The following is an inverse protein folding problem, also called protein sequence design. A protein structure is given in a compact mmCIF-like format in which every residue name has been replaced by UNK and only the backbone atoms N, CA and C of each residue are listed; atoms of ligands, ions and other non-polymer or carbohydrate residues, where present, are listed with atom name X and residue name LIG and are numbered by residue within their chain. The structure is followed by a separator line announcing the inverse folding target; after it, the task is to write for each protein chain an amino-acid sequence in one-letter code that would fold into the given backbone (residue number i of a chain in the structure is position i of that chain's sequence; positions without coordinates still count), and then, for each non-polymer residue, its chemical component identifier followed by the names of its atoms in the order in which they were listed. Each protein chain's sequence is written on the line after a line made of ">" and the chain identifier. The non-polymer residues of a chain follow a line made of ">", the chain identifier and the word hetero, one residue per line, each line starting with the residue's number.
data_IF_827788137926
#
_entry.id   IF_827788137926
#
_cell.length_a   1.000
_cell.length_b   1.000
_cell.length_c   1.000
_cell.angle_alpha   90.00
_cell.angle_beta   90.00
_cell.angle_gamma   90.00
#
_symmetry.space_group_name_H-M   'P 1'
#
loop_
_entity.id
_entity.type
_entity.pdbx_description
1 polymer ?
#
# COMPACT_ATOMS: atom_id res chain seq x y z
N UNK A 1 0.42 16.48 17.43
CA UNK A 1 0.75 16.04 16.28
C UNK A 1 1.72 16.08 15.91
N UNK A 2 2.72 15.05 15.04
CA UNK A 2 3.62 15.07 14.10
C UNK A 2 3.56 15.82 12.68
N UNK A 3 4.03 16.76 12.37
CA UNK A 3 4.04 17.43 10.83
C UNK A 3 5.05 16.58 10.15
N UNK A 4 6.04 15.66 10.01
CA UNK A 4 7.16 14.89 9.65
C UNK A 4 7.26 13.78 10.07
N UNK A 5 7.56 13.10 9.48
CA UNK A 5 8.21 11.72 9.93
C UNK A 5 9.02 11.63 10.83
N UNK A 6 10.12 12.87 10.99
CA UNK A 6 10.98 12.83 11.82
C UNK A 6 10.39 12.94 13.25
N UNK A 7 9.16 14.04 13.09
CA UNK A 7 8.90 13.73 14.45
C UNK A 7 7.87 12.99 15.42
N UNK A 8 7.90 11.39 14.66
CA UNK A 8 8.06 9.93 15.61
C UNK A 8 9.16 9.93 16.08
N UNK A 9 9.93 10.57 16.47
CA UNK A 9 11.25 10.11 17.35
C UNK A 9 10.72 9.99 18.58
N UNK A 10 11.21 8.67 19.53
CA UNK A 10 10.75 8.16 20.19
C UNK A 10 9.34 7.66 20.33
N UNK A 11 8.67 7.54 19.35
CA UNK A 11 7.63 6.86 19.16
C UNK A 11 7.68 5.24 19.44
N UNK A 12 6.31 4.76 19.66
CA UNK A 12 5.81 3.12 19.25
C UNK A 12 4.89 3.81 18.21
N UNK A 13 5.26 3.05 16.79
CA UNK A 13 4.13 2.58 16.23
C UNK A 13 3.70 1.63 16.03
N UNK A 14 2.19 1.28 15.94
CA UNK A 14 1.70 -0.15 16.05
C UNK A 14 1.34 -0.58 14.60
N UNK A 15 2.13 -1.96 14.34
CA UNK A 15 1.45 -2.03 12.93
C UNK A 15 1.27 -3.85 12.66
N UNK A 16 1.46 -4.11 11.29
CA UNK A 16 1.27 -5.75 11.50
C UNK A 16 2.33 -6.13 10.02
N UNK A 17 2.38 -7.73 9.88
CA UNK A 17 3.52 -7.33 8.56
C UNK A 17 4.99 -7.61 8.47
N UNK A 18 5.35 -8.35 9.91
CA UNK A 18 6.38 -8.31 10.69
C UNK A 18 7.68 -9.26 9.27
N UNK A 19 8.63 -8.91 8.65
CA UNK A 19 9.11 -9.47 7.89
C UNK A 19 8.61 -9.38 6.20
N UNK A 20 7.77 -8.54 6.32
CA UNK A 20 6.83 -8.43 4.89
C UNK A 20 7.06 -7.08 4.30
N UNK A 21 6.29 -6.44 3.65
CA UNK A 21 5.91 -5.06 3.19
C UNK A 21 5.68 -4.10 3.57
N UNK A 22 4.60 -4.05 5.03
CA UNK A 22 4.53 -3.13 5.74
C UNK A 22 5.64 -2.92 6.88
N UNK A 23 6.52 -3.59 7.05
CA UNK A 23 7.67 -3.27 7.65
C UNK A 23 8.37 -2.65 7.20
N UNK A 24 8.93 -3.18 5.78
CA UNK A 24 9.75 -2.15 5.26
C UNK A 24 9.79 -0.63 4.63
N UNK A 25 8.15 -1.09 3.94
CA UNK A 25 7.84 0.44 3.90
C UNK A 25 8.20 1.35 4.93
N UNK A 26 7.19 1.32 6.33
CA UNK A 26 7.70 2.01 6.92
C UNK A 26 9.40 2.22 7.60
N UNK A 27 10.14 0.91 7.55
CA UNK A 27 11.87 1.54 7.71
C UNK A 27 12.57 2.38 6.78
N UNK A 28 11.99 1.98 5.34
CA UNK A 28 12.10 2.75 4.48
C UNK A 28 12.01 4.38 4.64
N UNK A 29 10.53 4.89 5.18
CA UNK A 29 10.04 6.40 5.16
C UNK A 29 11.14 6.74 6.71
N UNK A 30 11.23 6.17 7.33
CA UNK A 30 11.49 6.59 8.86
C UNK A 30 12.89 6.49 8.70
N UNK A 31 13.51 5.50 8.38
CA UNK A 31 15.50 5.68 7.66
C UNK A 31 15.58 6.75 6.94
N UNK A 32 14.96 7.09 6.01
CA UNK A 32 14.88 8.18 5.11
C UNK A 32 15.15 9.65 5.44
N UNK A 33 14.17 9.84 7.17
CA UNK A 33 13.95 10.45 7.73
C UNK A 33 14.82 10.88 8.96
N UNK A 34 16.13 10.30 9.34
CA UNK A 34 17.10 9.55 9.93
C UNK A 34 16.95 9.25 11.52
N UNK A 35 15.66 8.48 11.41
CA UNK A 35 15.30 7.87 12.74
C UNK A 35 15.81 6.35 12.60
N UNK A 36 16.29 6.33 13.42
CA UNK A 36 16.99 4.59 13.79
C UNK A 36 15.88 3.44 14.02
N UNK A 37 15.15 2.62 13.46
CA UNK A 37 13.94 1.74 13.97
C UNK A 37 15.03 1.33 15.19
N UNK A 38 14.59 0.93 16.78
CA UNK A 38 14.27 -0.13 17.20
C UNK A 38 15.44 1.16 18.21
N UNK A 39 15.98 2.04 18.23
CA UNK A 39 17.02 3.45 18.71
C UNK A 39 16.06 4.55 18.89
N UNK A 40 15.44 5.14 18.08
CA UNK A 40 15.11 6.33 17.80
C UNK A 40 13.76 6.14 17.64
N UNK A 41 13.15 5.10 17.42
CA UNK A 41 11.43 4.87 16.84
C UNK A 41 11.29 3.23 17.05
N UNK A 42 10.01 2.67 17.96
CA UNK A 42 9.61 1.15 17.67
C UNK A 42 8.77 1.16 17.03
N UNK A 43 9.37 -0.09 16.79
CA UNK A 43 7.72 -0.94 15.53
C UNK A 43 7.22 -1.88 16.58
N UNK A 44 5.82 -2.01 17.15
CA UNK A 44 5.60 -2.84 17.55
C UNK A 44 4.15 -3.80 16.59
N UNK A 45 4.67 -5.28 16.30
CA UNK A 45 3.95 -5.98 15.49
C UNK A 45 3.24 -6.79 15.68
N UNK A 46 1.75 -6.66 15.56
CA UNK A 46 0.64 -7.39 15.79
C UNK A 46 1.02 -8.42 14.59
N UNK A 47 -0.08 -9.50 14.64
CA UNK A 47 -0.11 -10.93 13.92
C UNK A 47 -0.83 -10.25 12.89
N UNK A 48 -1.99 -9.80 12.94
CA UNK A 48 -2.65 -9.73 11.63
C UNK A 48 -3.43 -7.84 11.82
N UNK A 49 -3.92 -7.22 10.99
CA UNK A 49 -4.30 -6.01 11.25
C UNK A 49 -5.67 -5.97 11.91
N UNK A 50 -6.71 -6.23 11.84
CA UNK A 50 -7.89 -7.26 12.85
C UNK A 50 -7.14 -6.71 14.33
N UNK A 51 -6.02 -7.13 14.75
CA UNK A 51 -5.64 -6.66 16.15
C UNK A 51 -4.64 -5.31 16.00
N UNK A 52 -4.58 -4.44 15.42
CA UNK A 52 -4.21 -3.41 14.68
C UNK A 52 -5.14 -2.49 15.34
N UNK A 53 -6.40 -2.84 14.74
CA UNK A 53 -7.69 -2.30 14.43
C UNK A 53 -8.24 -2.68 15.92
N UNK A 54 -8.32 -3.33 16.55
CA UNK A 54 -8.66 -3.86 18.05
C UNK A 54 -8.03 -2.49 19.18
N UNK A 55 -6.42 -2.62 18.98
CA UNK A 55 -5.90 -1.50 19.59
C UNK A 55 -6.35 -0.10 19.56
N UNK A 56 -6.31 -0.01 18.45
CA UNK A 56 -6.45 1.66 17.81
C UNK A 56 -7.88 1.61 18.71
N UNK A 57 -8.98 1.17 18.31
CA UNK A 57 -10.40 1.14 19.22
C UNK A 57 -10.69 1.45 20.57
N UNK A 58 -9.60 0.04 21.36
CA UNK A 58 -9.47 0.32 23.17
C UNK A 58 -8.42 1.74 23.42
N UNK A 59 -8.41 2.23 22.40
CA UNK A 59 -7.06 3.77 22.78
C UNK A 59 -5.63 3.28 23.45
N UNK A 60 -5.23 1.66 23.12
CA UNK A 60 -4.16 1.20 23.50
C UNK A 60 -2.75 1.21 22.60
N UNK A 61 -2.97 2.33 21.91
CA UNK A 61 -1.74 2.83 20.89
C UNK A 61 -1.78 4.31 20.56
N UNK A 62 -0.59 4.85 20.40
CA UNK A 62 -0.38 6.22 19.93
C UNK A 62 -0.62 6.55 19.04
N UNK A 63 0.53 5.61 17.84
CA UNK A 63 0.57 5.92 16.29
C UNK A 63 0.40 4.03 15.94
N UNK A 64 -0.50 4.39 14.59
CA UNK A 64 -0.89 2.97 14.04
C UNK A 64 -0.62 3.33 12.12
N UNK A 65 -0.09 1.86 12.07
CA UNK A 65 -0.08 2.18 10.75
C UNK A 65 -0.89 1.26 10.09
N UNK A 66 -1.41 1.44 9.06
CA UNK A 66 -2.48 0.83 8.53
C UNK A 66 -3.30 1.28 6.84
N UNK A 67 -3.18 0.39 6.02
CA UNK A 67 -3.50 0.56 4.61
C UNK A 67 -5.36 0.78 5.15
N UNK A 68 -5.41 1.87 3.56
CA UNK A 68 -6.76 1.70 2.96
C UNK A 68 -8.00 0.54 3.07
N UNK A 69 -8.76 0.11 3.43
CA UNK A 69 -9.87 1.29 3.89
C UNK A 69 -9.26 0.97 5.19
N UNK A 70 -8.55 -0.06 6.37
CA UNK A 70 -8.46 0.10 7.44
C UNK A 70 -8.45 1.31 8.38
N UNK A 71 -7.75 2.06 7.85
CA UNK A 71 -7.18 3.43 8.18
C UNK A 71 -8.53 3.83 8.64
N UNK A 72 -9.21 4.71 7.80
CA UNK A 72 -10.63 4.79 7.63
C UNK A 72 -11.46 4.09 8.27
N UNK A 73 -11.69 2.51 8.84
CA UNK A 73 -12.18 2.10 9.60
C UNK A 73 -12.10 2.16 11.30
N UNK A 74 -10.74 2.08 11.31
CA UNK A 74 -9.90 2.91 13.01
C UNK A 74 -10.33 4.36 13.02
N UNK A 75 -10.56 4.72 12.56
CA UNK A 75 -10.95 6.55 12.71
C UNK A 75 -12.44 6.28 12.80
N UNK A 76 -13.08 5.14 12.34
CA UNK A 76 -14.73 5.42 12.81
C UNK A 76 -15.31 4.89 13.94
N UNK A 77 -13.77 3.76 14.13
CA UNK A 77 -14.00 3.20 15.61
C UNK A 77 -13.59 3.83 16.90
N UNK A 78 -12.43 5.16 16.45
CA UNK A 78 -12.51 5.85 17.70
C UNK A 78 -12.00 7.48 16.75
N UNK A 79 -12.76 8.33 16.97
CA UNK A 79 -12.72 9.44 16.23
C UNK A 79 -11.55 10.16 17.46
N UNK A 80 -10.93 9.77 18.24
CA UNK A 80 -9.97 10.55 18.47
C UNK A 80 -8.07 10.68 17.71
N UNK A 81 -8.36 9.49 17.22
CA UNK A 81 -7.20 9.09 15.73
C UNK A 81 -8.03 9.85 14.74
N UNK A 82 -6.60 10.39 14.22
CA UNK A 82 -6.80 11.18 12.57
C UNK A 82 -5.59 10.74 11.88
N UNK A 83 -5.53 10.65 10.07
CA UNK A 83 -4.25 10.48 9.95
C UNK A 83 -3.24 11.77 9.79
N UNK A 84 -2.29 11.21 10.31
CA UNK A 84 -1.16 12.26 10.29
C UNK A 84 0.15 12.28 9.12
N UNK A 85 0.14 11.36 8.48
CA UNK A 85 0.91 11.08 7.40
C UNK A 85 0.45 9.72 6.06
N UNK A 86 0.72 10.14 5.06
CA UNK A 86 0.43 9.59 3.73
C UNK A 86 1.76 9.10 3.57
N UNK A 87 1.53 7.74 3.57
CA UNK A 87 3.34 6.63 3.17
C UNK A 87 3.26 6.88 1.79
N UNK A 88 2.75 6.79 0.85
CA UNK A 88 2.88 7.21 -0.33
C UNK A 88 4.00 8.40 -0.72
N UNK A 89 3.11 9.54 -0.05
CA UNK A 89 3.83 11.09 -0.35
C UNK A 89 5.56 10.53 0.28
N UNK A 90 5.52 10.59 1.87
CA UNK A 90 6.44 9.86 2.61
C UNK A 90 7.77 9.04 1.47
N UNK A 91 7.45 8.04 0.97
CA UNK A 91 8.10 7.35 0.42
C UNK A 91 8.46 8.10 -1.18
N UNK A 92 7.74 9.06 -1.60
CA UNK A 92 7.98 9.32 -2.85
C UNK A 92 9.44 10.90 -2.73
N UNK A 93 8.74 11.78 -1.29
CA UNK A 93 9.64 12.20 -0.95
C UNK A 93 11.59 11.49 -0.54
N UNK A 94 11.22 10.01 0.32
CA UNK A 94 12.15 9.63 0.70
C UNK A 94 13.20 8.82 -0.54
N UNK A 95 12.10 9.14 -1.42
CA UNK A 95 13.10 8.32 -2.97
C UNK A 95 13.50 9.20 -3.60
N UNK A 96 13.21 10.86 -3.14
CA UNK A 96 14.10 11.94 -4.11
C UNK A 96 13.04 11.92 -5.60
N UNK A 97 11.37 11.26 -5.60
CA UNK A 97 10.50 11.14 -6.83
C UNK A 97 10.99 10.34 -7.23
N UNK A 98 11.69 9.04 -6.73
CA UNK A 98 12.71 8.34 -8.00
C UNK A 98 11.87 6.95 -8.04
N UNK A 99 10.82 6.69 -7.20
CA UNK A 99 10.34 5.66 -7.33
C UNK A 99 8.85 5.91 -6.50
N UNK A 100 7.78 4.94 -6.77
CA UNK A 100 6.43 5.20 -6.35
C UNK A 100 6.63 3.74 -5.17
N UNK A 101 5.08 3.73 -4.31
CA UNK A 101 5.18 3.10 -3.19
C UNK A 101 4.11 2.20 -4.05
N UNK A 102 4.30 0.66 -4.55
CA UNK A 102 3.61 -0.30 -5.14
C UNK A 102 3.27 -1.85 -4.46
N UNK A 103 2.06 -1.18 -3.84
CA UNK A 103 1.25 -2.19 -3.18
C UNK A 103 0.60 -3.52 -3.03
N UNK A 104 -0.04 -2.92 -4.86
CA UNK A 104 -0.45 -4.51 -5.39
C UNK A 104 -0.29 -4.69 -6.56
N UNK A 105 -0.47 -5.92 -7.60
CA UNK A 105 -0.44 -6.09 -8.49
C UNK A 105 -1.19 -7.15 -9.31
N UNK A 106 -1.56 -7.49 -10.80
CA UNK A 106 -2.21 -8.15 -11.27
C UNK A 106 -1.31 -9.07 -11.52
N UNK A 107 -1.55 -10.93 -11.42
CA UNK A 107 -0.68 -11.71 -12.32
C UNK A 107 -1.05 -12.73 -13.18
N UNK A 108 -0.74 -12.72 -14.40
CA UNK A 108 -0.83 -13.63 -15.25
C UNK A 108 -0.01 -14.91 -15.38
N UNK A 109 -0.09 -16.52 -15.23
CA UNK A 109 0.29 -17.20 -16.06
C UNK A 109 1.12 -17.18 -16.95
N UNK A 110 2.20 -17.41 -17.24
CA UNK A 110 2.70 -16.91 -18.68
C UNK A 110 2.67 -17.78 -19.52
N UNK A 111 1.46 -18.91 -19.47
CA UNK A 111 1.42 -20.24 -20.28
C UNK A 111 0.71 -19.63 -21.29
N UNK A 112 -0.45 -19.26 -19.92
CA UNK A 112 -1.98 -18.67 -20.42
C UNK A 112 -2.06 -16.95 -21.18
N UNK A 113 -0.92 -16.58 -20.76
CA UNK A 113 -0.64 -15.31 -21.46
C UNK A 113 -0.37 -15.54 -22.94
N UNK A 114 0.78 -16.62 -22.92
CA UNK A 114 0.83 -16.54 -24.46
C UNK A 114 -0.04 -17.15 -25.37
N UNK A 115 -0.97 -17.96 -24.36
CA UNK A 115 -1.98 -19.05 -25.54
C UNK A 115 -3.07 -17.99 -25.71
N UNK A 116 -3.62 -17.28 -24.72
CA UNK A 116 -4.56 -16.47 -25.05
C UNK A 116 -4.71 -14.30 -24.93
N UNK A 117 -3.65 -13.95 -25.51
CA UNK A 117 -3.14 -12.87 -25.51
C UNK A 117 -4.16 -11.64 -25.66
N UNK A 118 -5.55 -12.24 -26.40
CA UNK A 118 -6.81 -11.53 -26.44
C UNK A 118 -7.29 -11.24 -24.83
N UNK A 119 -7.59 -12.18 -24.43
CA UNK A 119 -7.99 -12.50 -23.03
C UNK A 119 -7.42 -11.66 -22.58
N UNK A 120 -6.16 -11.61 -22.35
CA UNK A 120 -5.33 -10.70 -21.82
C UNK A 120 -5.28 -9.14 -21.66
N UNK A 121 -5.41 -8.93 -23.13
CA UNK A 121 -5.95 -7.36 -23.59
C UNK A 121 -7.27 -7.06 -23.06
N UNK A 122 -8.14 -7.95 -23.06
CA UNK A 122 -9.43 -7.50 -23.00
C UNK A 122 -9.57 -7.64 -21.48
N UNK A 123 -9.01 -8.25 -21.10
CA UNK A 123 -8.68 -8.06 -19.05
C UNK A 123 -8.60 -6.70 -18.70
N UNK A 124 -7.43 -6.29 -18.86
CA UNK A 124 -6.95 -5.49 -19.04
C UNK A 124 -7.47 -3.89 -19.04
N UNK A 125 -8.32 -3.58 -20.60
CA UNK A 125 -9.02 -2.99 -20.42
C UNK A 125 -10.16 -3.07 -19.42
N UNK A 126 -10.85 -3.79 -19.87
CA UNK A 126 -12.29 -4.21 -18.77
C UNK A 126 -12.19 -3.54 -16.93
N UNK A 127 -10.56 -3.81 -16.33
CA UNK A 127 -10.19 -3.49 -15.25
C UNK A 127 -9.40 -1.87 -15.20
N UNK A 128 -9.19 -1.47 -16.20
CA UNK A 128 -8.56 -0.38 -16.36
C UNK A 128 -10.06 1.02 -16.14
N UNK A 129 -10.98 0.37 -16.92
CA UNK A 129 -12.56 1.16 -17.17
C UNK A 129 -13.02 0.84 -15.69
N UNK A 130 -12.75 -0.20 -14.70
CA UNK A 130 -13.27 -0.34 -13.51
C UNK A 130 -12.67 0.31 -12.50
N UNK A 131 -11.49 0.56 -12.84
CA UNK A 131 -10.83 1.11 -11.38
C UNK A 131 -10.62 3.01 -12.00
N UNK A 132 -11.29 3.25 -13.39
CA UNK A 132 -12.21 4.86 -13.93
C UNK A 132 -12.76 4.95 -13.06
N UNK A 133 -13.79 3.95 -13.27
CA UNK A 133 -15.45 3.92 -12.51
C UNK A 133 -15.54 3.64 -11.12
N UNK A 134 -14.81 2.99 -10.61
CA UNK A 134 -14.51 3.14 -9.23
C UNK A 134 -13.97 4.63 -8.71
N UNK A 135 -13.40 5.36 -9.55
CA UNK A 135 -12.19 6.84 -8.89
C UNK A 135 -13.39 7.55 -9.46
N UNK A 136 -14.32 7.77 -10.37
CA UNK A 136 -15.50 8.76 -10.69
C UNK A 136 -17.01 8.74 -10.49
N UNK A 137 -17.53 7.82 -10.69
CA UNK A 137 -18.46 7.36 -10.47
C UNK A 137 -19.47 7.63 -9.19
N UNK A 138 -20.18 8.65 -9.08
CA UNK A 138 -20.67 8.85 -7.56
C UNK A 138 -21.79 7.49 -6.84
N UNK A 139 -21.85 6.44 -7.88
CA UNK A 139 -22.25 5.24 -6.89
C UNK A 139 -21.35 4.18 -6.60
N UNK A 140 -20.14 4.31 -6.77
CA UNK A 140 -18.78 3.70 -6.42
C UNK A 140 -18.93 3.12 -4.99
N UNK A 141 -19.55 3.54 -3.57
CA UNK A 141 -19.56 3.87 -2.64
C UNK A 141 -20.20 2.75 -2.50
N UNK A 142 -21.39 2.61 -3.07
CA UNK A 142 -22.83 1.84 -2.57
C UNK A 142 -22.55 0.59 -3.74
N UNK A 143 -21.73 0.48 -4.33
CA UNK A 143 -21.65 -0.61 -5.41
C UNK A 143 -20.08 -1.59 -4.50
N UNK A 144 -19.29 -0.78 -4.09
CA UNK A 144 -17.96 -1.69 -2.96
C UNK A 144 -18.71 -2.21 -1.71
N UNK A 145 -19.89 -1.55 -1.35
CA UNK A 145 -20.28 -1.98 0.19
C UNK A 145 -21.21 -2.85 -0.59
N UNK A 146 -21.79 -2.92 -1.50
CA UNK A 146 -23.13 -4.05 -1.94
C UNK A 146 -22.50 -5.12 -1.79
N UNK A 147 -20.98 -5.48 -2.71
CA UNK A 147 -20.15 -6.36 -2.92
C UNK A 147 -19.22 -6.59 -2.00
N UNK A 148 -20.02 -5.93 -0.30
CA UNK A 148 -19.49 -6.61 0.99
C UNK A 148 -17.39 -6.43 0.68
N UNK A 149 -17.13 -5.84 0.23
CA UNK A 149 -15.61 -5.10 0.11
C UNK A 149 -15.12 -4.79 1.23
N UNK A 150 -15.76 -3.50 1.72
CA UNK A 150 -16.02 -2.71 2.87
C UNK A 150 -17.22 -3.24 3.66
N UNK A 151 -17.13 -2.24 5.04
CA UNK A 151 -18.68 -2.79 5.70
C UNK A 151 -20.00 -1.76 5.43
N UNK A 152 -19.50 -0.78 4.85
CA UNK A 152 -20.23 0.67 4.44
C UNK A 152 -19.97 1.26 3.72
N UNK A 153 -21.02 1.67 2.62
CA UNK A 153 -20.95 2.99 1.69
C UNK A 153 -20.19 4.07 2.66
N UNK A 154 -20.36 4.47 3.34
CA UNK A 154 -19.87 5.72 4.29
C UNK A 154 -18.44 5.30 4.46
N UNK A 155 -17.85 3.91 4.68
CA UNK A 155 -16.73 3.71 4.53
C UNK A 155 -16.17 3.77 3.47
N UNK A 156 -16.55 3.04 2.71
CA UNK A 156 -16.12 3.32 0.61
C UNK A 156 -15.97 4.93 0.53
N UNK A 157 -16.87 5.41 0.59
CA UNK A 157 -16.32 6.94 0.16
C UNK A 157 -15.31 7.69 1.09
N UNK A 158 -14.98 7.19 1.95
CA UNK A 158 -14.23 8.53 2.46
C UNK A 158 -12.77 7.84 2.40
N UNK A 159 -12.69 6.60 2.33
CA UNK A 159 -11.46 5.66 2.01
C UNK A 159 -10.93 5.61 0.65
N UNK A 160 -12.00 5.45 -0.38
CA UNK A 160 -11.47 6.11 -2.17
C UNK A 160 -10.49 6.73 -2.59
N UNK A 161 -10.39 8.52 -1.67
CA UNK A 161 -9.68 9.06 -2.16
C UNK A 161 -8.31 8.98 -1.55
N UNK A 162 -7.90 8.04 -0.72
CA UNK A 162 -6.71 8.26 -0.03
C UNK A 162 -6.21 6.41 -0.23
N UNK A 163 -7.26 5.78 -0.61
CA UNK A 163 -6.45 4.14 -1.36
C UNK A 163 -5.91 3.74 -2.37
N UNK A 164 -5.45 5.59 -3.35
CA UNK A 164 -4.70 5.24 -4.45
C UNK A 164 -4.58 4.28 -5.40
N UNK A 165 -5.90 4.08 -5.71
CA UNK A 165 -6.02 2.90 -6.83
C UNK A 165 -5.41 3.52 -7.86
N UNK A 166 -5.15 2.94 -8.66
CA UNK A 166 -4.30 3.03 -10.50
C UNK A 166 -4.18 2.02 -11.14
N UNK A 167 -4.05 1.95 -12.10
CA UNK A 167 -3.99 0.74 -13.52
C UNK A 167 -2.77 1.47 -14.19
N UNK A 168 -1.30 0.98 -13.48
CA UNK A 168 -0.34 1.15 -14.89
C UNK A 168 0.04 -0.54 -15.39
N UNK A 169 -0.23 0.09 -16.71
CA UNK A 169 0.30 -1.39 -17.69
C UNK A 169 1.69 -0.63 -18.71
N UNK A 170 1.59 -1.91 -19.22
CA UNK A 170 2.69 -1.53 -20.61
C UNK A 170 4.28 -1.07 -20.51
N UNK A 171 4.59 -0.14 -21.06
CA UNK A 171 5.98 0.59 -21.27
C UNK A 171 6.43 0.99 -19.75
N UNK A 172 5.08 1.33 -18.44
CA UNK A 172 4.99 2.40 -17.57
C UNK A 172 5.21 1.48 -16.10
N UNK A 173 4.79 0.37 -16.42
CA UNK A 173 4.86 -0.42 -15.62
C UNK A 173 5.98 -1.13 -15.35
N UNK A 174 6.54 -1.52 -15.81
CA UNK A 174 8.34 -1.83 -15.44
C UNK A 174 9.11 -1.02 -14.92
N UNK A 175 9.69 -0.02 -14.89
CA UNK A 175 10.11 1.28 -14.06
C UNK A 175 9.68 1.46 -12.91
N UNK A 176 8.40 1.60 -12.44
CA UNK A 176 7.62 1.96 -11.59
C UNK A 176 8.12 0.80 -10.35
N UNK A 177 7.54 -0.63 -10.86
CA UNK A 177 7.67 -2.09 -9.95
C UNK A 177 9.36 -2.09 -9.75
N UNK A 178 9.99 -2.06 -10.74
CA UNK A 178 11.70 -2.57 -10.74
C UNK A 178 12.03 -0.84 -9.62
N UNK A 179 12.03 -0.04 -9.48
CA UNK A 179 11.94 0.83 -8.71
C UNK A 179 12.18 0.88 -7.22
N UNK A 180 10.76 -0.20 -7.30
CA UNK A 180 10.20 -0.41 -5.75
C UNK A 180 10.97 -1.58 -5.51
N UNK A 181 10.94 -2.49 -6.31
CA UNK A 181 11.88 -4.14 -6.12
C UNK A 181 13.54 -3.77 -5.57
N UNK A 182 13.83 -2.81 -5.97
CA UNK A 182 15.56 -2.12 -5.97
C UNK A 182 15.14 -1.51 -4.17
N UNK A 183 14.21 -1.00 -3.85
CA UNK A 183 14.33 -1.12 -2.48
C UNK A 183 13.59 -1.73 -1.47
N UNK A 184 13.16 -3.16 -1.74
CA UNK A 184 12.89 -3.95 -1.57
C UNK A 184 14.21 -5.45 -1.07
N UNK A 185 14.83 -4.99 -2.85
CA UNK A 185 16.31 -5.89 -2.21
C UNK A 185 17.18 -5.31 -1.56
N UNK A 186 17.88 -3.81 -1.47
CA UNK A 186 18.56 -3.44 -0.24
C UNK A 186 18.42 -3.33 0.84
N UNK A 187 16.73 -3.79 1.44
CA UNK A 187 16.52 -4.25 2.44
C UNK A 187 16.69 -5.73 3.16
N UNK A 188 15.84 -6.77 1.73
CA UNK A 188 16.04 -7.54 2.33
C UNK A 188 15.99 -8.66 0.54
N UNK A 189 17.30 -8.77 0.06
CA UNK A 189 17.33 -9.94 -1.34
C UNK A 189 16.15 -11.13 -1.68
N UNK A 190 15.73 -11.46 -0.15
CA UNK A 190 14.99 -12.66 -0.13
C UNK A 190 13.68 -12.52 -0.10
N UNK A 191 13.17 -10.66 0.36
CA UNK A 191 11.64 -10.34 -0.43
C UNK A 191 11.72 -10.15 -1.86
N UNK A 192 12.74 -10.54 -2.49
CA UNK A 192 12.82 -10.23 -4.23
C UNK A 192 12.77 -11.73 -4.82
N UNK A 193 13.15 -12.77 -3.95
CA UNK A 193 13.20 -14.01 -4.49
C UNK A 193 15.26 -13.82 -4.83
N UNK A 194 15.73 -13.65 -3.89
CA UNK A 194 17.28 -13.26 -3.95
C UNK A 194 18.45 -12.45 -5.19
N UNK A 195 17.18 -11.83 -6.17
CA UNK A 195 17.81 -10.88 -7.27
C UNK A 195 16.64 -10.58 -7.82
N UNK A 196 16.47 -8.99 -7.96
CA UNK A 196 15.53 -8.35 -8.93
C UNK A 196 15.48 -8.87 -9.96
N UNK A 197 13.94 -8.81 -10.09
CA UNK A 197 13.13 -9.63 -11.39
C UNK A 197 13.78 -9.35 -13.08
N UNK A 198 14.24 -9.93 -13.61
CA UNK A 198 14.10 -9.07 -15.46
C UNK A 198 13.04 -9.16 -15.90
N UNK A 199 13.24 -8.38 -17.03
CA UNK A 199 12.53 -8.07 -18.04
C UNK A 199 11.38 -9.09 -18.49
N UNK A 200 11.42 -10.54 -17.88
CA UNK A 200 10.14 -12.03 -18.37
C UNK A 200 9.32 -11.73 -17.36
N UNK A 201 9.61 -10.84 -16.29
CA UNK A 201 8.62 -10.74 -14.91
C UNK A 201 7.49 -9.92 -15.57
N UNK A 202 7.76 -9.15 -16.35
CA UNK A 202 6.50 -7.90 -16.82
C UNK A 202 6.02 -8.26 -18.09
N UNK A 203 4.98 -8.28 -18.02
CA UNK A 203 3.88 -8.92 -19.36
C UNK A 203 3.51 -6.97 -20.10
N UNK A 204 4.02 -7.02 -21.33
CA UNK A 204 4.35 -5.28 -21.40
C UNK A 204 3.24 -5.88 -23.01
N UNK A 205 2.38 -6.41 -22.68
CA UNK A 205 1.25 -6.65 -24.44
C UNK A 205 1.52 -6.82 -25.56
N UNK A 206 2.58 -7.65 -25.50
CA UNK A 206 3.37 -7.99 -27.00
C UNK A 206 3.11 -9.47 -26.82
#
# INVERSE_FOLDING_TARGET
>A
VPETIADLRGATITTFGQGANPEYILTYVLEAAGLTVGEDVQIEFCSAVDEVLAKVAAGECDYAMLPEPNATVAQTKNENYTVVMDLNKAWEEASGGKTQLVMGCLAVRAEFAAAHPENVARFLEEYSASVDYILTADDAAEIIAAEEIVPSAAIAAKALPNANLCCITGADMQPTVEGYFNVLFDFNPQAVGGSVPDAALYYLGE
#
